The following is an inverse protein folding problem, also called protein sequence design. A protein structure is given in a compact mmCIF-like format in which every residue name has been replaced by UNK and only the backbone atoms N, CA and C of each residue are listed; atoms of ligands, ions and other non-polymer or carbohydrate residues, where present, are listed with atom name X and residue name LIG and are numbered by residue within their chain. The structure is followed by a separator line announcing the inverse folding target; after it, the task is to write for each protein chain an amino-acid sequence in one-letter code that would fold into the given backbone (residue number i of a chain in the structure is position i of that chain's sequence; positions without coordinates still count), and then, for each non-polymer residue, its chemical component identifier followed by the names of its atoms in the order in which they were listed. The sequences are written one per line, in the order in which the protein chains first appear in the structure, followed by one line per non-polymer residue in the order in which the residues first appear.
data_IF_780305156989
#
_entry.id   IF_780305156989
#
_cell.length_a   1.000
_cell.length_b   1.000
_cell.length_c   1.000
_cell.angle_alpha   90.00
_cell.angle_beta   90.00
_cell.angle_gamma   90.00
#
_symmetry.space_group_name_H-M   'P 1'
#
loop_
_entity.id
_entity.type
_entity.pdbx_description
1 polymer ?
#
# COMPACT_ATOMS: atom_id res chain seq x y z
N UNK A 1 5.05 -18.18 -14.02
CA UNK A 1 3.65 -18.65 -14.04
C UNK A 1 2.98 -17.21 -13.28
N UNK A 2 1.50 -16.98 -14.40
CA UNK A 2 1.56 -15.34 -14.23
C UNK A 2 0.22 -15.70 -13.24
N UNK A 3 0.02 -15.11 -12.20
CA UNK A 3 -1.06 -14.94 -11.28
C UNK A 3 -2.21 -14.11 -11.45
N UNK A 4 -3.17 -14.62 -12.00
CA UNK A 4 -4.74 -13.62 -12.09
C UNK A 4 -5.12 -13.70 -10.55
N UNK A 5 -5.48 -11.97 -10.72
CA UNK A 5 -5.94 -11.19 -9.25
C UNK A 5 -7.17 -10.61 -9.75
N UNK A 6 -8.45 -10.96 -8.71
CA UNK A 6 -9.48 -9.80 -8.83
C UNK A 6 -9.41 -9.02 -7.77
N UNK A 7 -9.24 -7.80 -8.12
CA UNK A 7 -9.70 -6.41 -6.74
C UNK A 7 -11.49 -6.42 -6.36
N UNK A 8 -11.69 -6.16 -5.70
CA UNK A 8 -13.34 -6.28 -5.66
C UNK A 8 -13.57 -5.03 -3.95
N UNK A 9 -14.10 -4.08 -4.15
CA UNK A 9 -14.56 -3.33 -5.70
C UNK A 9 -13.08 -2.73 -6.07
N UNK A 10 -12.88 -2.70 -7.18
CA UNK A 10 -11.76 -2.36 -7.80
C UNK A 10 -11.41 -0.54 -7.69
N UNK A 11 -12.58 0.04 -7.93
CA UNK A 11 -12.59 1.63 -7.89
C UNK A 11 -12.48 2.60 -6.65
N UNK A 12 -12.36 1.91 -5.58
CA UNK A 12 -12.05 2.22 -4.25
C UNK A 12 -11.04 3.42 -4.63
N UNK A 13 -10.36 3.57 -3.39
CA UNK A 13 -9.19 4.46 -3.15
C UNK A 13 -8.36 3.11 -2.77
N UNK A 14 -8.60 1.99 -2.37
CA UNK A 14 -7.63 0.92 -2.06
C UNK A 14 -7.67 0.21 -3.23
N UNK A 15 -9.18 -0.01 -3.78
CA UNK A 15 -8.73 -0.52 -5.44
C UNK A 15 -7.77 -0.08 -6.33
N UNK A 16 -7.65 1.22 -6.44
CA UNK A 16 -7.00 2.68 -7.04
C UNK A 16 -5.22 2.05 -6.58
N UNK A 17 -5.02 2.26 -5.24
CA UNK A 17 -3.97 1.63 -4.99
C UNK A 17 -3.52 0.60 -5.25
N UNK A 18 -4.25 -0.90 -5.13
CA UNK A 18 -3.84 -2.48 -5.50
C UNK A 18 -3.44 -2.32 -6.90
N UNK A 19 -4.22 -1.39 -7.58
CA UNK A 19 -3.74 -1.44 -9.14
C UNK A 19 -2.57 -0.59 -9.52
N UNK A 20 -2.27 0.35 -9.21
CA UNK A 20 -1.05 1.19 -9.05
C UNK A 20 0.26 0.30 -8.74
N UNK A 21 0.11 -0.49 -7.48
CA UNK A 21 1.60 -0.95 -7.28
C UNK A 21 1.44 -2.66 -8.27
N UNK A 22 0.66 -2.40 -8.76
CA UNK A 22 0.66 -4.18 -9.28
C UNK A 22 0.31 -4.39 -11.08
N UNK A 23 0.12 -2.84 -11.40
CA UNK A 23 0.11 -2.70 -13.13
C UNK A 23 1.57 -3.12 -14.06
N UNK A 24 2.42 -2.91 -13.68
CA UNK A 24 3.65 -3.44 -14.13
C UNK A 24 4.29 -4.64 -13.40
N UNK A 25 3.64 -5.58 -12.88
CA UNK A 25 4.32 -6.48 -12.28
C UNK A 25 3.70 -7.39 -13.14
N UNK A 26 5.06 -8.04 -13.70
CA UNK A 26 5.35 -9.28 -14.41
C UNK A 26 4.17 -10.26 -14.50
N UNK A 27 4.07 -10.85 -13.46
CA UNK A 27 3.86 -12.20 -13.00
C UNK A 27 2.35 -11.57 -12.86
N UNK A 28 2.16 -10.89 -12.67
CA UNK A 28 0.42 -10.63 -12.30
C UNK A 28 -0.36 -9.72 -13.35
N UNK A 29 -1.76 -10.56 -13.47
CA UNK A 29 -2.79 -10.15 -14.36
C UNK A 29 -4.03 -9.46 -13.38
N UNK A 30 -4.04 -8.12 -13.40
CA UNK A 30 -5.19 -7.58 -12.53
C UNK A 30 -6.44 -7.57 -13.54
N UNK A 31 -7.65 -7.84 -12.75
CA UNK A 31 -9.35 -7.69 -13.23
C UNK A 31 -9.63 -7.10 -11.79
N UNK A 32 -10.83 -5.87 -12.77
CA UNK A 32 -11.67 -5.05 -11.62
C UNK A 32 -12.92 -5.92 -11.70
N UNK A 33 -13.51 -5.89 -10.10
CA UNK A 33 -14.91 -5.98 -10.33
C UNK A 33 -15.52 -4.67 -9.15
N UNK A 34 -16.58 -3.93 -9.54
CA UNK A 34 -17.12 -3.37 -8.66
C UNK A 34 -18.98 -3.75 -8.52
N UNK A 35 -19.72 -3.03 -7.42
CA UNK A 35 -21.22 -3.42 -7.69
C UNK A 35 -21.84 -2.09 -8.27
N UNK A 36 -21.24 -1.15 -8.28
CA UNK A 36 -21.42 0.21 -9.15
C UNK A 36 -20.27 0.64 -10.05
N UNK A 37 -21.16 1.21 -11.62
CA UNK A 37 -20.10 1.63 -11.88
C UNK A 37 -19.36 3.25 -11.23
N UNK A 38 -18.11 3.24 -11.55
CA UNK A 38 -16.99 3.92 -10.75
C UNK A 38 -16.14 3.88 -11.59
N UNK A 39 -14.42 4.87 -10.94
CA UNK A 39 -13.56 4.72 -11.92
C UNK A 39 -12.85 3.40 -11.95
N UNK A 40 -13.04 2.25 -11.52
CA UNK A 40 -12.22 1.22 -12.20
C UNK A 40 -12.40 0.80 -13.15
N UNK A 41 -13.43 0.96 -13.68
CA UNK A 41 -13.92 1.34 -15.66
C UNK A 41 -12.93 1.35 -16.60
N UNK A 42 -12.34 2.75 -15.65
CA UNK A 42 -11.36 3.31 -16.33
C UNK A 42 -9.86 2.69 -16.48
N UNK A 43 -9.46 2.07 -15.08
CA UNK A 43 -8.55 1.79 -14.49
C UNK A 43 -8.46 0.46 -14.99
N UNK A 44 -9.08 -0.55 -15.14
CA UNK A 44 -9.09 -2.05 -15.28
C UNK A 44 -9.21 -2.21 -16.84
N UNK A 45 -8.04 -2.98 -17.39
CA UNK A 45 -8.50 -3.15 -18.95
C UNK A 45 -9.03 -4.71 -18.92
N UNK A 46 -9.52 -5.29 -17.56
CA UNK A 46 -10.65 -6.16 -17.46
C UNK A 46 -11.39 -5.92 -16.50
N UNK A 47 -12.72 -4.91 -16.60
CA UNK A 47 -13.74 -5.06 -15.61
C UNK A 47 -15.29 -5.24 -16.12
N UNK A 48 -15.71 -5.47 -15.00
CA UNK A 48 -17.41 -6.14 -14.58
C UNK A 48 -17.80 -5.26 -13.54
N UNK A 49 -19.06 -4.81 -14.02
CA UNK A 49 -19.44 -4.48 -12.67
C UNK A 49 -20.91 -5.60 -12.00
N UNK A 50 -20.64 -6.13 -11.17
CA UNK A 50 -21.87 -6.79 -10.41
C UNK A 50 -22.86 -6.03 -10.09
N UNK A 51 -23.71 -7.09 -9.62
CA UNK A 51 -25.42 -6.49 -8.94
C UNK A 51 -25.25 -6.78 -7.51
N UNK A 52 -24.31 -7.65 -7.00
CA UNK A 52 -24.27 -7.95 -5.60
C UNK A 52 -23.72 -6.60 -4.79
N UNK A 53 -24.39 -6.31 -3.97
CA UNK A 53 -23.39 -5.27 -2.88
C UNK A 53 -22.71 -6.18 -2.30
N UNK A 54 -21.71 -5.51 -1.83
CA UNK A 54 -20.73 -5.61 -0.55
C UNK A 54 -21.25 -6.96 0.73
N UNK A 55 -22.43 -6.54 1.04
CA UNK A 55 -22.91 -7.31 1.99
C UNK A 55 -23.80 -8.40 2.11
N UNK A 56 -24.05 -8.54 0.95
CA UNK A 56 -25.06 -9.44 0.52
C UNK A 56 -24.88 -10.56 0.13
N UNK A 57 -25.56 -11.42 0.53
CA UNK A 57 -25.25 -13.02 0.49
C UNK A 57 -25.16 -13.59 -1.24
N UNK A 58 -25.20 -12.48 -1.65
CA UNK A 58 -25.40 -13.24 -3.35
C UNK A 58 -23.59 -12.88 -3.96
N UNK A 59 -23.10 -12.11 -3.29
CA UNK A 59 -21.37 -11.37 -3.61
C UNK A 59 -20.44 -12.89 -4.12
N UNK A 60 -20.42 -14.15 -2.98
CA UNK A 60 -19.70 -15.04 -3.40
C UNK A 60 -20.09 -15.51 -4.99
N UNK A 61 -21.38 -15.83 -4.75
CA UNK A 61 -22.29 -16.70 -5.87
C UNK A 61 -21.67 -15.19 -7.58
N UNK A 62 -21.69 -14.28 -7.09
CA UNK A 62 -21.19 -13.65 -8.19
C UNK A 62 -20.08 -13.61 -8.75
N UNK A 63 -18.97 -13.40 -7.80
CA UNK A 63 -17.99 -13.38 -8.02
C UNK A 63 -16.88 -14.85 -8.30
N UNK A 64 -18.00 -15.66 -7.61
CA UNK A 64 -17.45 -17.37 -7.93
C UNK A 64 -17.39 -17.14 -10.08
N UNK A 65 -18.42 -16.89 -10.68
CA UNK A 65 -18.75 -16.71 -11.79
C UNK A 65 -17.48 -16.09 -12.53
N UNK A 66 -17.24 -14.84 -11.92
CA UNK A 66 -15.85 -14.41 -12.60
C UNK A 66 -14.71 -15.00 -12.31
N UNK A 67 -14.56 -15.78 -11.34
CA UNK A 67 -13.35 -16.07 -10.91
C UNK A 67 -12.69 -17.48 -11.61
N UNK A 68 -13.99 -18.34 -12.19
CA UNK A 68 -14.57 -19.38 -13.21
C UNK A 68 -14.22 -18.88 -14.55
N UNK A 69 -14.77 -18.07 -14.75
CA UNK A 69 -14.45 -17.28 -16.53
C UNK A 69 -13.48 -16.93 -16.19
N UNK A 70 -12.74 -16.23 -15.75
CA UNK A 70 -11.10 -15.32 -15.56
C UNK A 70 -9.98 -16.24 -15.22
N UNK A 71 -10.18 -17.21 -14.53
CA UNK A 71 -9.22 -18.10 -14.32
C UNK A 71 -8.53 -17.62 -12.96
N UNK A 72 -9.19 -16.88 -11.92
CA UNK A 72 -8.89 -16.11 -10.96
C UNK A 72 -8.02 -17.07 -10.02
N UNK A 73 -7.12 -16.82 -9.32
CA UNK A 73 -6.04 -17.18 -8.49
C UNK A 73 -6.61 -16.46 -6.98
N UNK A 74 -6.32 -15.30 -6.97
CA UNK A 74 -6.64 -14.57 -6.09
C UNK A 74 -7.64 -13.50 -5.56
N UNK A 75 -8.27 -13.16 -5.00
CA UNK A 75 -9.54 -11.94 -4.40
C UNK A 75 -8.52 -11.44 -3.04
N UNK A 76 -8.58 -9.78 -4.14
CA UNK A 76 -8.14 -8.85 -3.06
C UNK A 76 -9.81 -8.15 -2.64
N UNK A 77 -9.72 -7.99 -1.29
CA UNK A 77 -10.86 -6.95 -0.56
C UNK A 77 -9.91 -5.61 -0.94
N UNK A 78 -10.95 -4.81 -1.56
CA UNK A 78 -10.81 -3.27 -1.41
C UNK A 78 -11.72 -2.44 -0.81
N UNK A 79 -12.31 -3.10 0.39
CA UNK A 79 -13.08 -2.47 1.06
C UNK A 79 -13.54 -3.40 2.81
N UNK A 80 -13.52 -2.48 3.75
CA UNK A 80 -13.41 -2.89 4.81
C UNK A 80 -14.63 -4.05 5.14
N UNK A 81 -16.19 -3.61 4.58
CA UNK A 81 -17.09 -4.30 4.98
C UNK A 81 -17.23 -5.74 4.11
N UNK A 82 -16.09 -6.21 2.77
CA UNK A 82 -15.99 -7.10 2.12
C UNK A 82 -15.14 -8.25 2.77
N UNK A 83 -14.07 -7.64 3.71
CA UNK A 83 -13.34 -8.57 4.06
C UNK A 83 -13.95 -9.51 5.44
N UNK A 84 -14.95 -9.29 6.13
CA UNK A 84 -15.66 -10.40 6.77
C UNK A 84 -16.29 -10.85 5.92
N UNK A 85 -17.33 -11.06 4.87
CA UNK A 85 -18.11 -11.20 3.98
C UNK A 85 -17.10 -12.96 3.44
N UNK A 86 -15.75 -12.55 2.45
CA UNK A 86 -14.83 -12.90 2.16
C UNK A 86 -14.12 -13.84 3.16
N UNK A 87 -14.03 -13.87 4.37
CA UNK A 87 -13.57 -14.58 5.80
C UNK A 87 -14.43 -15.72 5.56
N UNK A 88 -15.42 -15.38 6.08
CA UNK A 88 -16.98 -16.19 6.35
C UNK A 88 -17.17 -17.07 5.31
N UNK A 89 -16.97 -17.01 3.69
CA UNK A 89 -17.13 -17.77 2.77
C UNK A 89 -16.03 -18.67 2.02
N UNK A 90 -14.55 -18.15 2.60
CA UNK A 90 -13.58 -18.55 1.92
C UNK A 90 -13.93 -20.41 1.53
N UNK A 91 -14.12 -20.85 2.02
CA UNK A 91 -14.78 -22.60 1.55
C UNK A 91 -15.16 -22.58 0.23
N UNK A 92 -16.38 -21.55 0.12
CA UNK A 92 -17.40 -21.62 -1.18
C UNK A 92 -16.73 -20.94 -2.38
N UNK A 93 -15.68 -20.25 -1.64
CA UNK A 93 -14.84 -19.02 -2.64
C UNK A 93 -14.03 -20.00 -3.52
N UNK A 94 -14.54 -19.86 -5.25
CA UNK A 94 -13.78 -20.73 -5.82
C UNK A 94 -11.71 -20.66 -5.77
N UNK A 95 -11.29 -19.60 -5.28
CA UNK A 95 -10.10 -18.67 -4.74
C UNK A 95 -9.98 -18.15 -3.71
N UNK A 96 -8.80 -17.99 -3.57
CA UNK A 96 -8.28 -17.56 -2.40
C UNK A 96 -8.38 -16.04 -1.96
N UNK A 97 -9.16 -16.08 -1.09
CA UNK A 97 -8.95 -14.56 -0.56
C UNK A 97 -8.00 -14.27 0.34
N UNK A 98 -7.56 -12.91 0.09
CA UNK A 98 -6.60 -12.18 0.44
C UNK A 98 -7.04 -11.42 1.78
N UNK A 99 -7.56 -12.26 2.74
CA UNK A 99 -8.20 -12.18 4.19
C UNK A 99 -8.00 -12.44 5.23
N UNK A 100 -7.90 -12.51 6.53
CA UNK A 100 -7.58 -13.34 7.57
C UNK A 100 -8.53 -14.30 8.15
N UNK A 101 -8.31 -15.06 8.81
CA UNK A 101 -9.20 -16.44 9.53
C UNK A 101 -11.19 -15.31 9.88
N UNK A 102 -11.64 -15.96 9.38
CA UNK A 102 -13.07 -15.55 10.50
C UNK A 102 -13.17 -14.89 11.26
N UNK A 103 -12.63 -15.21 12.90
CA UNK A 103 -12.85 -14.62 13.87
C UNK A 103 -11.47 -13.17 14.07
N UNK A 104 -10.37 -12.92 13.65
CA UNK A 104 -9.77 -12.04 13.40
C UNK A 104 -10.25 -11.12 12.14
N UNK A 105 -11.03 -11.64 11.11
CA UNK A 105 -11.45 -10.44 10.03
C UNK A 105 -12.78 -9.74 11.26
N UNK A 106 -13.49 -10.74 11.67
CA UNK A 106 -14.60 -10.19 12.57
C UNK A 106 -14.24 -9.02 14.32
N UNK A 107 -12.98 -9.17 14.82
CA UNK A 107 -12.11 -8.68 15.68
C UNK A 107 -11.91 -7.19 15.28
N UNK A 108 -11.02 -7.23 14.36
CA UNK A 108 -10.71 -6.15 13.21
C UNK A 108 -11.72 -5.25 12.84
N UNK A 109 -12.84 -6.06 12.18
CA UNK A 109 -14.03 -5.28 11.89
C UNK A 109 -14.61 -4.26 12.96
N UNK A 110 -14.68 -4.97 14.46
CA UNK A 110 -15.67 -4.25 15.54
C UNK A 110 -13.94 -3.64 16.75
N UNK A 111 -14.10 -2.22 16.45
CA UNK A 111 -13.34 -1.98 17.22
C UNK A 111 -13.56 -2.33 19.16
N UNK A 112 -14.66 -2.16 19.46
CA UNK A 112 -14.77 -2.97 20.97
C UNK A 112 -13.86 -3.82 20.71
N UNK A 113 -13.89 -4.92 19.86
CA UNK A 113 -13.40 -6.46 19.89
C UNK A 113 -11.88 -6.58 20.00
N UNK A 114 -11.76 -5.56 18.87
CA UNK A 114 -10.00 -5.13 18.98
C UNK A 114 -9.48 -4.17 20.24
N UNK A 115 -10.52 -3.59 20.86
CA UNK A 115 -9.52 -3.06 21.65
C UNK A 115 -9.90 -4.12 23.65
N UNK A 116 -10.76 -5.55 23.00
CA UNK A 116 -11.06 -6.45 24.14
C UNK A 116 -10.16 -7.37 24.11
N UNK A 117 -9.39 -7.90 22.63
CA UNK A 117 -8.86 -8.58 22.04
C UNK A 117 -7.38 -8.20 22.69
N UNK A 118 -7.12 -6.99 22.05
CA UNK A 118 -5.48 -6.12 22.57
C UNK A 118 -5.16 -5.36 24.03
N UNK A 119 -6.21 -5.29 24.89
CA UNK A 119 -5.80 -4.64 26.09
C UNK A 119 -5.42 -5.14 27.41
N UNK A 120 -4.47 -6.34 26.85
CA UNK A 120 -3.87 -7.08 27.49
C UNK A 120 -1.95 -6.34 27.19
N UNK A 121 -1.93 -5.63 25.88
CA UNK A 121 -0.77 -4.94 25.97
C UNK A 121 -0.31 -3.50 26.14
N UNK A 122 -1.27 -2.60 27.00
CA UNK A 122 -1.75 -1.61 27.75
C UNK A 122 -1.58 -0.30 26.09
N UNK A 123 -1.83 -0.72 25.33
CA UNK A 123 -1.94 0.08 23.73
C UNK A 123 -3.40 0.85 24.11
N UNK A 124 -4.25 0.26 24.21
CA UNK A 124 -5.80 0.40 23.88
C UNK A 124 -6.06 2.06 24.76
N UNK A 125 -6.68 2.96 24.22
CA UNK A 125 -7.01 3.92 24.75
C UNK A 125 -8.33 3.77 26.20
N UNK A 126 -7.87 4.42 27.22
CA UNK A 126 -9.11 4.18 28.46
C UNK A 126 -10.53 4.34 28.16
N UNK A 127 -11.52 3.10 28.32
CA UNK A 127 -12.76 2.96 27.83
C UNK A 127 -13.17 3.99 29.14
N UNK A 128 -14.81 4.99 28.52
CA UNK A 128 -15.33 5.54 29.65
C UNK A 128 -16.63 5.17 29.15
N UNK A 129 -17.60 4.74 30.29
CA UNK A 129 -18.68 4.45 31.06
C UNK A 129 -19.94 6.09 30.83
N UNK A 130 -21.02 5.39 30.67
CA UNK A 130 -21.76 6.62 30.86
C UNK A 130 -22.12 7.12 32.18
N UNK A 131 -22.14 8.35 32.61
CA UNK A 131 -21.84 8.67 34.02
C UNK A 131 -20.50 9.11 34.31
N UNK A 132 -19.51 9.34 33.71
CA UNK A 132 -17.70 9.68 34.10
C UNK A 132 -17.97 11.20 34.04
N UNK A 133 -16.99 11.69 34.87
CA UNK A 133 -17.35 13.07 35.35
C UNK A 133 -15.44 13.86 34.63
N UNK A 134 -15.22 13.20 33.79
CA UNK A 134 -14.00 13.48 32.63
C UNK A 134 -13.93 14.07 31.18
N UNK A 135 -14.41 15.00 30.94
CA UNK A 135 -15.03 15.28 29.64
C UNK A 135 -14.12 16.28 29.24
N UNK A 136 -13.84 16.46 27.43
CA UNK A 136 -14.29 15.76 26.85
C UNK A 136 -13.78 14.45 26.36
N UNK A 137 -14.74 13.54 26.04
CA UNK A 137 -14.22 12.27 25.69
C UNK A 137 -14.48 11.85 24.00
N UNK A 138 -14.42 10.83 23.69
CA UNK A 138 -14.55 10.26 21.87
C UNK A 138 -15.29 9.50 22.06
N UNK A 139 -16.17 9.19 20.87
CA UNK A 139 -17.00 8.50 20.29
C UNK A 139 -16.63 7.98 18.98
N UNK A 140 -17.04 6.77 18.46
CA UNK A 140 -16.54 6.08 17.20
C UNK A 140 -17.87 4.84 17.06
N UNK A 141 -18.90 5.00 15.95
CA UNK A 141 -19.24 3.78 16.12
C UNK A 141 -18.04 2.39 16.16
N UNK A 142 -18.39 1.00 17.06
CA UNK A 142 -17.56 -0.08 16.92
C UNK A 142 -17.14 -0.38 15.58
N UNK A 143 -18.79 -0.45 14.90
CA UNK A 143 -18.04 -0.72 13.06
C UNK A 143 -18.67 0.58 12.38
N UNK A 144 -17.52 0.71 11.57
CA UNK A 144 -17.33 1.73 10.90
C UNK A 144 -16.35 1.90 9.55
N UNK A 145 -16.38 3.36 8.95
CA UNK A 145 -15.37 3.81 8.34
C UNK A 145 -15.45 4.91 7.44
N UNK A 146 -14.05 5.37 7.45
CA UNK A 146 -14.21 7.47 6.77
C UNK A 146 -14.58 8.12 7.73
N UNK A 147 -14.17 7.83 9.22
CA UNK A 147 -14.79 8.66 10.35
C UNK A 147 -15.95 8.95 10.46
N UNK A 148 -16.93 8.15 9.87
CA UNK A 148 -18.58 8.68 9.76
C UNK A 148 -19.21 8.26 11.03
N UNK A 149 -19.68 9.09 12.13
CA UNK A 149 -19.89 9.02 12.88
C UNK A 149 -19.45 8.99 14.20
N UNK A 150 -17.90 9.94 14.21
CA UNK A 150 -17.01 9.91 15.15
C UNK A 150 -17.18 11.26 15.36
N UNK A 151 -17.23 11.74 16.87
CA UNK A 151 -17.58 12.70 17.78
C UNK A 151 -16.57 13.02 18.55
N UNK A 152 -16.46 14.17 18.85
CA UNK A 152 -15.71 14.56 20.26
C UNK A 152 -17.02 14.70 20.99
N UNK A 153 -17.18 14.22 22.44
CA UNK A 153 -18.10 14.77 23.06
C UNK A 153 -18.23 15.30 24.71
N UNK A 154 -18.71 17.13 24.73
CA UNK A 154 -18.22 17.24 25.28
C UNK A 154 -19.00 17.36 26.66
N UNK A 155 -20.44 16.39 26.85
CA UNK A 155 -20.80 16.56 27.92
C UNK A 155 -21.77 15.17 28.12
N UNK A 156 -22.14 15.14 29.22
CA UNK A 156 -22.90 13.88 29.44
C UNK A 156 -24.15 13.74 28.98
N UNK A 157 -24.66 14.83 28.99
CA UNK A 157 -26.17 14.45 27.68
C UNK A 157 -25.68 14.15 26.55
N UNK A 158 -24.86 14.65 25.71
CA UNK A 158 -24.71 13.42 24.25
C UNK A 158 -24.30 12.12 24.59
N UNK A 159 -23.28 11.92 25.61
CA UNK A 159 -22.91 10.45 26.18
C UNK A 159 -23.85 9.83 26.46
N UNK A 160 -24.82 10.35 26.82
CA UNK A 160 -26.09 8.81 27.08
C UNK A 160 -26.70 9.07 26.12
N UNK A 161 -27.06 10.13 25.49
CA UNK A 161 -27.87 9.84 24.10
C UNK A 161 -27.50 9.04 22.76
N UNK A 162 -25.98 9.16 22.93
CA UNK A 162 -25.21 7.79 22.11
C UNK A 162 -25.20 6.56 22.60
N UNK A 163 -25.18 6.42 23.85
CA UNK A 163 -25.00 5.13 24.67
C UNK A 163 -26.45 4.13 24.46
N UNK A 164 -27.44 5.12 24.30
CA UNK A 164 -29.14 4.94 24.15
C UNK A 164 -29.73 4.70 22.86
N UNK A 165 -28.53 4.67 21.55
CA UNK A 165 -28.86 4.87 20.21
C UNK A 165 -28.83 3.52 19.87
N UNK A 166 -29.17 3.11 18.70
CA UNK A 166 -29.25 1.53 18.10
C UNK A 166 -28.10 1.34 17.66
N UNK A 167 -26.81 2.42 17.48
CA UNK A 167 -25.61 2.60 16.84
C UNK A 167 -24.93 1.36 18.52
N UNK A 168 -23.82 0.34 18.02
CA UNK A 168 -23.03 0.22 18.93
C UNK A 168 -21.64 1.44 18.62
N UNK A 169 -21.48 2.14 19.87
CA UNK A 169 -20.26 2.93 20.09
C UNK A 169 -19.32 2.27 20.96
N UNK A 170 -18.02 3.08 20.81
CA UNK A 170 -16.55 2.84 21.00
C UNK A 170 -16.93 4.32 22.11
N UNK A 171 -16.52 4.67 23.91
CA UNK A 171 -16.52 5.04 24.48
C UNK A 171 -14.82 5.24 24.97
N UNK A 172 -14.26 6.40 24.50
CA UNK A 172 -12.94 6.61 24.91
C UNK A 172 -12.71 7.83 25.75
N UNK A 173 -11.50 7.94 26.40
CA UNK A 173 -10.51 9.05 26.59
C UNK A 173 -10.05 10.22 25.46
N UNK A 174 -10.47 11.39 25.34
CA UNK A 174 -9.90 11.87 24.21
C UNK A 174 -8.42 12.20 24.20
N UNK A 175 -7.93 11.98 22.95
CA UNK A 175 -6.78 11.78 22.40
C UNK A 175 -6.67 13.25 21.61
N UNK A 176 -5.34 14.30 22.28
CA UNK A 176 -5.47 15.45 21.92
C UNK A 176 -4.22 15.31 20.85
N UNK A 177 -3.14 14.17 20.79
CA UNK A 177 -1.99 14.54 20.33
C UNK A 177 -1.81 13.88 18.75
N UNK A 178 -0.60 14.09 18.10
CA UNK A 178 -0.30 13.55 16.47
C UNK A 178 -0.85 12.08 16.57
N UNK A 179 -1.93 11.85 15.13
CA UNK A 179 -2.29 11.21 14.50
C UNK A 179 -1.10 10.32 13.53
N UNK A 180 -1.44 9.01 13.75
CA UNK A 180 -0.44 8.15 12.36
C UNK A 180 -0.93 7.17 12.08
N UNK A 181 -0.76 6.70 10.97
CA UNK A 181 -1.04 5.13 10.52
C UNK A 181 0.47 4.59 10.48
N UNK A 182 0.45 3.27 10.57
CA UNK A 182 1.77 2.01 10.63
C UNK A 182 1.01 1.07 10.02
N UNK A 183 1.85 1.03 8.54
CA UNK A 183 1.69 0.30 7.70
C UNK A 183 3.03 -0.89 7.82
N UNK A 184 2.00 -2.04 7.91
CA UNK A 184 2.88 -3.16 8.50
C UNK A 184 2.90 -4.39 6.80
N UNK A 185 3.83 -5.22 7.17
CA UNK A 185 3.94 -6.38 6.26
C UNK A 185 4.46 -7.59 7.10
N UNK A 186 3.64 -8.18 7.27
CA UNK A 186 3.61 -9.86 7.70
C UNK A 186 3.90 -11.22 7.07
N UNK A 187 5.12 -11.72 7.26
CA UNK A 187 5.02 -13.30 6.58
C UNK A 187 4.14 -14.40 6.33
N UNK A 188 4.08 -15.11 5.52
CA UNK A 188 2.52 -16.07 5.39
C UNK A 188 2.30 -16.91 6.50
N UNK A 189 3.40 -16.70 7.48
CA UNK A 189 3.16 -17.44 8.84
C UNK A 189 2.26 -16.58 9.91
N UNK A 190 2.29 -14.84 9.33
CA UNK A 190 1.59 -14.20 10.47
C UNK A 190 2.81 -13.12 11.35
N UNK A 191 4.83 -13.31 11.22
CA UNK A 191 5.43 -13.21 11.42
C UNK A 191 5.89 -11.59 10.63
N UNK A 192 5.97 -10.59 11.48
CA UNK A 192 5.44 -9.23 11.24
C UNK A 192 7.20 -9.01 10.51
N UNK A 193 7.49 -8.70 9.50
CA UNK A 193 8.57 -8.22 8.38
C UNK A 193 9.34 -6.78 8.59
N UNK A 194 8.31 -5.69 8.65
CA UNK A 194 8.41 -4.47 8.67
C UNK A 194 7.02 -3.76 8.92
N UNK A 195 7.28 -2.27 9.90
CA UNK A 195 5.99 -1.68 10.11
C UNK A 195 6.61 -0.12 9.93
N UNK A 196 5.98 0.40 9.34
CA UNK A 196 6.35 2.14 8.42
C UNK A 196 5.27 3.14 9.26
N UNK A 197 5.72 4.02 9.74
CA UNK A 197 4.77 5.04 10.56
C UNK A 197 5.15 6.11 9.60
N UNK A 198 3.65 7.10 9.43
CA UNK A 198 3.40 8.13 8.42
C UNK A 198 2.55 9.08 9.52
N UNK A 199 2.42 9.90 9.48
CA UNK A 199 1.90 11.07 9.68
C UNK A 199 0.66 11.45 9.08
N UNK A 200 -0.58 11.88 9.24
CA UNK A 200 -1.66 12.00 9.08
C UNK A 200 -2.04 13.77 9.06
N UNK A 201 -1.25 14.12 8.08
CA UNK A 201 -1.22 16.23 8.19
C UNK A 201 -1.81 16.64 7.92
N UNK A 202 -3.22 15.86 6.82
CA UNK A 202 -4.56 16.38 6.93
C UNK A 202 -5.66 15.37 6.41
N UNK A 203 -6.39 15.27 6.91
CA UNK A 203 -7.49 14.18 6.86
C UNK A 203 -8.32 14.41 6.58
N UNK A 204 -9.55 14.60 5.21
CA UNK A 204 -10.75 14.95 4.41
C UNK A 204 -11.60 13.75 4.64
N UNK A 205 -12.75 13.42 5.34
CA UNK A 205 -13.64 12.06 5.15
C UNK A 205 -12.96 10.88 5.70
N UNK A 206 -12.24 11.34 6.43
CA UNK A 206 -11.40 10.18 7.08
C UNK A 206 -10.45 9.20 5.85
N UNK A 207 -9.84 10.32 5.32
CA UNK A 207 -8.71 9.85 4.80
C UNK A 207 -7.50 10.96 4.96
N UNK A 208 -6.47 10.19 4.48
CA UNK A 208 -4.95 10.86 4.62
C UNK A 208 -5.07 11.75 3.68
N UNK A 209 -4.83 12.77 3.26
CA UNK A 209 -5.38 13.95 1.55
C UNK A 209 -3.85 14.46 1.52
N UNK A 210 -3.02 14.53 2.90
CA UNK A 210 -1.81 14.61 3.11
C UNK A 210 -0.92 13.92 4.24
N UNK A 211 0.34 13.27 3.88
CA UNK A 211 0.89 12.00 4.77
C UNK A 211 2.56 12.04 4.06
N UNK A 212 3.52 11.77 4.96
CA UNK A 212 4.82 11.90 5.18
C UNK A 212 5.00 11.12 5.89
N UNK A 213 6.39 10.52 6.22
CA UNK A 213 6.97 9.59 6.66
C UNK A 213 7.30 10.26 8.00
N UNK A 214 6.69 9.27 9.30
CA UNK A 214 7.16 9.51 10.55
C UNK A 214 8.63 9.47 10.85
N UNK A 215 9.46 9.73 11.66
CA UNK A 215 10.45 9.57 12.52
C UNK A 215 10.42 8.69 13.16
N UNK A 216 11.10 7.52 13.41
CA UNK A 216 11.58 6.13 13.87
C UNK A 216 11.07 6.59 14.79
N UNK A 217 10.20 5.52 15.61
CA UNK A 217 9.09 5.53 16.77
C UNK A 217 9.22 4.12 17.52
N UNK A 218 9.98 3.98 18.55
CA UNK A 218 9.95 2.75 18.83
C UNK A 218 8.62 2.20 19.90
N UNK A 219 8.18 3.14 19.94
CA UNK A 219 6.62 2.67 20.29
C UNK A 219 5.57 1.90 19.67
N UNK A 220 5.84 2.57 18.50
CA UNK A 220 4.35 2.21 17.22
C UNK A 220 5.09 1.20 16.75
N UNK A 221 6.48 0.76 16.74
CA UNK A 221 6.80 -0.64 16.37
C UNK A 221 6.91 -1.72 17.59
N UNK A 222 6.62 -1.30 18.91
CA UNK A 222 6.61 -2.10 19.78
C UNK A 222 5.04 -2.77 19.61
N UNK A 223 4.28 -1.88 19.66
CA UNK A 223 3.06 -1.81 19.03
C UNK A 223 2.37 -2.47 17.49
N UNK A 224 3.12 -2.58 16.99
CA UNK A 224 3.46 -2.81 15.79
C UNK A 224 3.31 -4.60 15.72
N UNK A 225 4.74 -5.29 16.77
CA UNK A 225 4.84 -6.31 17.36
C UNK A 225 3.87 -7.20 18.02
N UNK A 226 3.46 -6.18 18.97
CA UNK A 226 2.55 -6.96 20.09
C UNK A 226 1.19 -6.95 19.38
N UNK A 227 0.73 -5.94 17.84
CA UNK A 227 -0.37 -6.74 17.62
C UNK A 227 -0.30 -7.57 16.35
N UNK A 228 0.77 -7.95 15.56
CA UNK A 228 1.54 -8.95 15.02
C UNK A 228 0.92 -10.06 15.51
N UNK A 229 1.65 -10.04 17.09
CA UNK A 229 1.92 -11.82 17.89
C UNK A 229 0.33 -12.10 18.19
N UNK A 230 -0.63 -10.94 18.66
CA UNK A 230 -2.01 -11.42 18.75
C UNK A 230 -2.73 -11.88 17.95
N UNK A 231 -2.61 -11.10 16.81
CA UNK A 231 -3.81 -11.32 15.29
C UNK A 231 -3.37 -12.16 14.15
N UNK A 232 -1.51 -12.24 14.55
CA UNK A 232 -1.28 -13.09 13.47
C UNK A 232 -1.41 -12.74 11.86
N UNK A 233 -1.74 -11.68 12.10
CA UNK A 233 -1.99 -10.71 9.93
C UNK A 233 -1.02 -11.39 9.39
N UNK A 234 -1.39 -12.16 7.72
CA UNK A 234 -0.93 -12.21 6.91
C UNK A 234 -1.03 -11.34 5.99
N UNK A 235 0.40 -11.09 5.21
CA UNK A 235 0.81 -9.93 4.56
C UNK A 235 0.80 -8.45 4.54
N UNK A 236 -0.04 -7.41 4.08
CA UNK A 236 -0.01 -6.02 4.49
C UNK A 236 -1.46 -5.98 5.29
N UNK A 237 -1.11 -5.15 6.26
CA UNK A 237 -2.12 -4.28 7.01
C UNK A 237 -1.61 -3.49 8.07
N UNK A 238 -2.72 -2.53 8.98
CA UNK A 238 -2.00 -1.28 9.36
C UNK A 238 -2.94 -1.42 10.86
N UNK A 239 -2.20 -0.43 11.37
CA UNK A 239 -2.64 0.02 12.74
C UNK A 239 -2.77 1.84 12.97
N UNK A 240 -3.99 2.12 13.45
CA UNK A 240 -3.73 4.02 13.40
C UNK A 240 -3.53 4.26 14.60
N UNK A 241 -3.18 5.03 15.29
CA UNK A 241 -2.48 5.24 16.81
C UNK A 241 -2.88 6.96 16.61
N UNK A 242 -3.31 7.10 18.10
CA UNK A 242 -2.78 8.57 18.67
C UNK A 242 -2.61 9.41 19.71
N UNK A 243 -1.22 9.93 19.79
CA UNK A 243 -0.49 10.51 21.08
C UNK A 243 -1.81 10.56 21.99
N UNK A 244 -1.83 10.23 23.64
CA UNK A 244 -2.97 10.82 24.55
C UNK A 244 -2.39 12.10 25.15
N UNK A 245 -2.67 12.98 26.35
CA UNK A 245 -2.01 13.64 26.74
C UNK A 245 -0.90 13.75 27.24
N UNK A 246 -0.12 12.87 27.40
CA UNK A 246 1.44 12.48 27.95
C UNK A 246 2.54 12.28 26.56
N UNK A 247 1.53 12.12 25.64
CA UNK A 247 2.24 11.90 24.22
C UNK A 247 2.54 10.19 24.02
N UNK A 248 2.09 9.54 24.68
CA UNK A 248 2.03 8.10 24.84
C UNK A 248 0.91 7.90 23.57
N UNK A 249 1.49 6.80 22.23
CA UNK A 249 0.28 6.45 22.02
C UNK A 249 -0.36 5.20 21.97
N UNK A 250 -1.90 5.47 21.29
CA UNK A 250 -2.86 4.97 21.50
C UNK A 250 -3.63 4.45 20.48
N UNK A 251 -4.01 3.31 20.71
CA UNK A 251 -4.42 2.22 19.35
C UNK A 251 -6.35 3.04 18.97
N UNK A 252 -6.34 3.34 17.57
CA UNK A 252 -7.59 3.58 17.19
C UNK A 252 -7.96 2.64 16.31
N UNK A 253 -7.73 1.94 15.51
CA UNK A 253 -7.75 0.89 14.70
C UNK A 253 -6.58 0.00 13.98
N UNK A 254 -7.37 -1.19 14.17
CA UNK A 254 -6.47 -2.06 13.06
C UNK A 254 -7.32 -2.79 12.09
N UNK A 255 -7.07 -2.64 10.60
CA UNK A 255 -7.12 -3.23 9.16
C UNK A 255 -6.34 -4.23 9.17
N UNK A 256 -7.12 -5.27 8.69
CA UNK A 256 -6.26 -6.47 7.85
C UNK A 256 -6.30 -6.21 6.07
N UNK A 257 -5.74 -5.29 5.62
CA UNK A 257 -5.95 -4.91 4.29
C UNK A 257 -4.91 -4.02 3.99
N UNK A 258 -4.75 -3.69 2.45
CA UNK A 258 -4.01 -2.37 1.79
C UNK A 258 -4.64 -1.58 2.34
N UNK A 259 -3.80 -0.37 2.52
CA UNK A 259 -4.34 1.28 2.70
C UNK A 259 -3.99 2.11 1.60
N UNK A 260 -5.08 2.89 1.13
CA UNK A 260 -5.05 4.00 -0.49
C UNK A 260 -3.78 4.83 -0.30
N UNK A 261 -3.31 5.03 0.83
CA UNK A 261 -2.22 5.72 1.39
C UNK A 261 -0.71 5.04 1.93
N UNK A 262 -0.40 3.71 1.55
CA UNK A 262 0.20 3.17 1.67
C UNK A 262 1.14 3.27 0.27
N UNK A 263 0.98 3.91 -0.79
CA UNK A 263 1.42 4.92 -1.87
C UNK A 263 2.71 5.81 -1.35
N UNK A 264 2.70 6.06 -0.07
CA UNK A 264 3.94 6.60 0.24
C UNK A 264 5.20 5.41 0.46
N UNK A 265 4.71 4.92 1.02
CA UNK A 265 5.84 3.87 1.74
C UNK A 265 6.48 2.76 0.33
N UNK A 266 5.50 2.91 -0.72
CA UNK A 266 5.29 2.21 -2.33
C UNK A 266 6.67 3.45 -2.78
N UNK A 267 6.60 4.32 -3.08
CA UNK A 267 7.35 5.07 -3.58
C UNK A 267 8.85 4.79 -2.66
N UNK A 268 9.05 4.46 -1.93
CA UNK A 268 9.99 4.52 -0.77
C UNK A 268 10.34 2.71 -0.59
N UNK A 269 9.82 1.89 -1.66
CA UNK A 269 10.49 0.86 -2.11
C UNK A 269 9.50 -0.09 -1.50
N UNK A 270 8.97 -0.03 -1.08
CA UNK A 270 7.56 -1.33 -0.27
C UNK A 270 6.33 -1.17 -0.73
N UNK A 271 6.27 -2.36 -1.92
CA UNK A 271 5.07 -2.48 -2.62
C UNK A 271 4.23 -3.54 -2.10
N UNK A 272 3.73 -2.97 -0.93
CA UNK A 272 2.47 -3.85 0.33
C UNK A 272 1.76 -4.96 -0.60
N UNK A 273 0.94 -4.43 -1.56
CA UNK A 273 0.11 -4.99 -2.40
C UNK A 273 0.77 -6.45 -3.32
N UNK A 274 2.05 -6.31 -3.65
CA UNK A 274 2.84 -7.54 -4.45
C UNK A 274 3.07 -8.11 -2.94
N UNK A 275 4.47 -7.66 -2.14
CA UNK A 275 4.42 -8.60 -0.98
C UNK A 275 3.21 -9.08 -0.47
N UNK A 276 2.21 -9.02 -0.09
CA UNK A 276 1.07 -9.34 0.28
C UNK A 276 0.52 -10.45 -0.70
N UNK A 277 0.87 -10.67 -2.11
CA UNK A 277 0.28 -11.63 -2.94
C UNK A 277 1.44 -13.01 -2.71
N UNK A 278 2.66 -12.49 -2.36
CA UNK A 278 3.83 -13.53 -2.44
C UNK A 278 3.54 -14.25 -0.96
N UNK A 279 3.16 -13.46 0.26
CA UNK A 279 2.88 -13.93 1.62
C UNK A 279 1.36 -15.30 1.34
N UNK A 280 0.44 -14.65 0.43
CA UNK A 280 -0.75 -15.85 0.41
C UNK A 280 -0.46 -16.42 -0.39
N UNK A 281 0.70 -16.67 -1.15
CA UNK A 281 1.30 -17.74 -2.31
C UNK A 281 2.46 -18.66 -1.16
N UNK A 282 2.58 -18.02 -0.24
CA UNK A 282 3.46 -18.89 0.80
C UNK A 282 4.95 -18.31 0.57
N UNK A 283 5.30 -17.78 -0.66
CA UNK A 283 6.61 -17.23 -0.72
C UNK A 283 7.29 -16.46 0.15
N UNK A 284 8.46 -16.87 0.24
CA UNK A 284 9.63 -15.43 1.18
C UNK A 284 9.89 -14.79 0.59
N UNK A 285 9.74 -13.15 1.44
CA UNK A 285 10.59 -12.47 0.60
C UNK A 285 10.93 -11.24 1.65
N UNK A 286 11.95 -10.78 1.40
CA UNK A 286 12.58 -9.71 2.04
C UNK A 286 12.03 -8.04 1.80
N UNK A 287 11.85 -6.79 2.71
CA UNK A 287 12.41 -5.69 2.70
C UNK A 287 13.18 -4.78 2.32
N UNK A 288 13.28 -3.94 1.31
CA UNK A 288 14.04 -2.94 0.86
C UNK A 288 13.72 -1.54 1.18
N UNK A 289 13.15 -0.77 2.50
CA UNK A 289 12.53 0.16 2.66
C UNK A 289 13.38 1.24 2.73
N UNK A 290 13.73 2.41 1.98
CA UNK A 290 14.34 3.51 1.72
C UNK A 290 14.11 4.60 1.92
N UNK A 291 15.09 5.58 2.67
CA UNK A 291 14.82 6.64 3.82
C UNK A 291 15.31 8.15 3.02
N UNK A 292 14.20 9.02 2.55
CA UNK A 292 14.40 9.97 2.16
C UNK A 292 12.96 10.70 2.66
N UNK A 293 13.06 12.87 3.00
CA UNK A 293 12.05 12.99 2.82
C UNK A 293 10.89 13.10 1.46
N UNK A 294 9.45 12.41 1.56
CA UNK A 294 8.38 12.37 1.02
C UNK A 294 7.29 13.00 1.37
N UNK A 295 6.61 13.40 0.50
CA UNK A 295 5.09 14.08 0.59
C UNK A 295 4.74 13.84 -0.38
N UNK A 296 3.29 13.15 0.01
CA UNK A 296 2.25 12.69 -0.59
C UNK A 296 0.88 13.85 -0.27
N UNK A 297 0.43 14.00 -1.20
CA UNK A 297 -0.98 14.99 -1.12
C UNK A 297 -1.57 14.45 -2.61
N UNK A 298 -2.92 14.93 -2.43
CA UNK A 298 -3.91 14.48 -2.87
C UNK A 298 -5.07 15.26 -3.16
N UNK A 299 -5.72 15.61 -4.23
CA UNK A 299 -6.32 16.51 -4.97
C UNK A 299 -6.97 15.57 -5.96
N UNK A 300 -7.86 14.20 -5.62
CA UNK A 300 -8.49 12.94 -6.47
C UNK A 300 -7.58 12.34 -7.19
N UNK A 301 -6.05 12.60 -7.20
CA UNK A 301 -5.16 11.85 -7.73
C UNK A 301 -3.40 12.14 -6.90
N UNK A 302 -2.83 11.23 -6.39
CA UNK A 302 -1.43 11.53 -6.24
C UNK A 302 -0.36 12.80 -6.51
N UNK A 303 -0.27 13.70 -5.95
CA UNK A 303 0.74 14.05 -6.27
C UNK A 303 2.53 13.79 -4.91
N UNK A 304 3.35 14.09 -5.49
CA UNK A 304 4.86 13.58 -4.71
C UNK A 304 5.54 14.94 -4.73
N UNK A 305 6.41 14.97 -3.57
CA UNK A 305 7.36 16.11 -3.27
C UNK A 305 8.60 15.09 -2.54
N UNK A 306 9.69 14.60 -3.55
CA UNK A 306 10.73 13.35 -3.13
C UNK A 306 11.80 14.76 -2.96
N UNK A 307 12.32 14.75 -1.57
CA UNK A 307 14.06 15.58 -1.72
C UNK A 307 15.15 14.12 -2.04
N UNK A 308 15.21 14.30 -3.45
CA UNK A 308 16.13 13.09 -3.88
C UNK A 308 17.29 14.00 -4.71
N UNK A 309 17.89 14.04 -4.43
CA UNK A 309 19.31 14.71 -5.29
C UNK A 309 20.46 13.40 -5.81
N UNK A 310 20.25 13.42 -7.06
CA UNK A 310 20.89 12.91 -7.79
C UNK A 310 21.77 13.52 -9.67
N UNK A 311 21.95 13.47 -10.21
CA UNK A 311 23.04 14.10 -11.28
C UNK A 311 22.87 12.93 -12.25
N UNK A 312 22.97 11.97 -12.32
CA UNK A 312 23.09 10.52 -12.79
C UNK A 312 21.96 9.59 -12.86
N UNK A 313 20.95 9.14 -13.61
CA UNK A 313 20.37 8.12 -13.91
C UNK A 313 21.07 6.77 -14.78
N UNK A 314 20.65 4.99 -13.65
CA UNK A 314 21.27 4.16 -14.34
C UNK A 314 19.72 3.32 -14.54
N UNK A 315 19.92 2.81 -15.32
CA UNK A 315 17.79 2.64 -16.40
C UNK A 315 18.31 1.45 -16.65
N UNK A 316 17.48 0.11 -16.45
CA UNK A 316 17.29 -1.22 -17.22
C UNK A 316 16.48 -0.58 -18.36
N UNK A 317 16.73 -1.77 -19.41
CA UNK A 317 15.97 -2.26 -20.40
C UNK A 317 14.65 -2.76 -20.31
N UNK A 318 14.94 -4.21 -19.70
CA UNK A 318 14.17 -5.31 -19.67
C UNK A 318 13.11 -5.38 -18.73
N UNK A 319 12.16 -5.07 -19.28
CA UNK A 319 10.90 -4.67 -17.36
C UNK A 319 10.78 -3.48 -16.91
N UNK A 320 11.64 -2.89 -17.32
CA UNK A 320 11.34 -1.68 -17.06
C UNK A 320 11.36 -0.41 -17.63
N UNK A 321 12.19 -0.10 -18.52
CA UNK A 321 12.27 0.48 -20.07
C UNK A 321 11.38 -0.14 -20.86
N UNK A 322 11.02 -1.43 -20.94
CA UNK A 322 10.50 -2.22 -22.01
C UNK A 322 10.18 -3.14 -21.16
N UNK A 323 8.55 -2.61 -20.53
CA UNK A 323 7.46 -3.39 -20.02
C UNK A 323 6.21 -3.93 -20.58
N UNK A 324 6.72 -5.47 -20.54
CA UNK A 324 5.62 -6.33 -21.67
C UNK A 324 6.25 -6.51 -22.96
N UNK A 325 7.69 -6.07 -23.27
CA UNK A 325 7.98 -5.60 -24.71
C UNK A 325 7.67 -4.47 -25.40
N UNK A 326 6.89 -3.47 -24.46
CA UNK A 326 6.50 -1.95 -25.35
C UNK A 326 6.98 -0.88 -24.79
N UNK A 327 7.57 -0.12 -25.46
CA UNK A 327 7.83 1.39 -23.91
C UNK A 327 7.51 1.69 -22.82
N UNK A 328 7.39 2.00 -21.98
CA UNK A 328 6.66 2.26 -20.54
C UNK A 328 6.85 3.58 -20.44
N UNK A 329 5.18 4.24 -20.93
CA UNK A 329 5.33 5.55 -21.26
C UNK A 329 5.85 6.63 -20.49
N UNK A 330 5.58 6.30 -18.99
CA UNK A 330 5.99 7.21 -17.88
C UNK A 330 7.53 7.20 -17.71
N UNK A 331 8.47 6.02 -18.41
CA UNK A 331 9.63 6.23 -18.08
C UNK A 331 10.04 6.88 -19.35
N UNK A 332 9.30 6.60 -20.50
CA UNK A 332 9.73 7.67 -21.77
C UNK A 332 9.49 8.88 -21.37
N UNK A 333 8.62 9.27 -20.62
CA UNK A 333 8.20 10.84 -20.21
C UNK A 333 9.36 10.85 -19.11
N UNK A 334 9.69 10.54 -18.38
CA UNK A 334 11.17 10.60 -17.31
C UNK A 334 12.35 10.90 -18.54
N UNK A 335 12.90 9.86 -19.51
CA UNK A 335 13.71 10.42 -19.96
C UNK A 335 13.85 11.37 -21.09
N UNK A 336 12.65 12.21 -21.38
CA UNK A 336 12.74 13.18 -21.73
C UNK A 336 12.78 14.66 -20.71
N UNK A 337 12.31 13.76 -19.58
CA UNK A 337 12.77 14.82 -18.61
C UNK A 337 14.04 14.92 -17.96
N UNK A 338 14.73 14.30 -18.13
CA UNK A 338 16.06 14.05 -18.28
C UNK A 338 17.18 14.77 -19.07
N UNK A 339 16.61 14.26 -20.03
CA UNK A 339 17.74 15.20 -21.17
C UNK A 339 16.89 16.76 -21.27
N UNK A 340 15.93 17.24 -20.90
CA UNK A 340 15.56 18.17 -21.18
C UNK A 340 16.43 19.19 -19.79
N UNK A 341 16.81 18.55 -18.43
CA UNK A 341 17.49 19.05 -17.38
C UNK A 341 18.60 18.79 -17.78
N UNK A 342 19.26 18.29 -18.81
CA UNK A 342 20.75 17.50 -19.21
C UNK A 342 21.26 16.76 -17.83
N UNK A 343 20.82 15.50 -17.32
CA UNK A 343 20.53 14.47 -16.37
C UNK A 343 21.00 13.27 -17.47
N UNK A 344 21.98 13.19 -17.13
CA UNK A 344 22.63 11.91 -18.08
C UNK A 344 21.91 10.42 -18.07
N UNK A 345 21.78 10.24 -18.90
CA UNK A 345 21.07 8.73 -18.32
C UNK A 345 22.03 7.09 -19.37
N UNK A 346 22.07 6.69 -18.16
CA UNK A 346 23.04 5.63 -18.78
C UNK A 346 21.98 4.22 -18.48
N UNK A 347 22.08 3.27 -19.63
CA UNK A 347 21.22 2.17 -20.07
C UNK A 347 22.09 1.17 -19.74
N UNK A 348 21.82 0.28 -18.25
CA UNK A 348 22.58 -0.73 -18.04
C UNK A 348 21.75 -1.91 -17.57
N UNK A 349 22.16 -3.25 -18.66
CA UNK A 349 21.56 -4.00 -19.45
C UNK A 349 21.65 -5.46 -19.49
N UNK A 350 21.37 -6.88 -18.90
CA UNK A 350 21.61 -8.03 -19.57
C UNK A 350 21.13 -8.71 -20.77
N UNK A 351 20.09 -7.29 -21.52
CA UNK A 351 19.78 -8.27 -22.54
C UNK A 351 19.67 -8.62 -23.30
N UNK A 352 19.08 -10.03 -23.92
CA UNK A 352 19.87 -10.79 -24.40
C UNK A 352 19.87 -10.77 -26.19
N UNK A 353 19.54 -9.88 -26.63
CA UNK A 353 20.22 -9.60 -27.92
C UNK A 353 21.12 -7.91 -28.04
N UNK A 354 21.00 -7.28 -28.96
CA UNK A 354 21.72 -5.82 -28.72
C UNK A 354 21.25 -5.05 -28.86
N UNK A 355 20.82 -4.19 -27.58
CA UNK A 355 20.51 -3.27 -26.82
C UNK A 355 19.95 -1.89 -28.00
N UNK A 356 20.89 -1.82 -28.76
CA UNK A 356 20.70 -0.70 -29.73
C UNK A 356 19.94 -0.96 -30.83
N UNK A 357 19.98 -2.03 -31.11
CA UNK A 357 18.90 -2.60 -32.09
C UNK A 357 17.19 -2.85 -31.45
N UNK A 358 17.17 -3.68 -30.21
CA UNK A 358 16.16 -3.46 -29.66
C UNK A 358 15.59 -2.25 -29.43
N UNK A 359 16.35 -0.87 -29.20
CA UNK A 359 15.93 0.47 -28.81
C UNK A 359 15.41 1.19 -29.99
N UNK A 360 15.97 0.79 -31.31
CA UNK A 360 15.91 0.89 -32.74
C UNK A 360 14.28 0.64 -33.47
N UNK A 361 14.20 -0.69 -33.08
CA UNK A 361 13.11 -1.56 -33.17
C UNK A 361 11.54 -0.91 -32.78
N UNK A 362 11.74 -0.48 -31.59
CA UNK A 362 10.76 0.01 -30.74
C UNK A 362 10.64 1.81 -30.95
N UNK A 363 12.01 2.73 -31.76
CA UNK A 363 11.99 3.78 -31.74
C UNK A 363 12.38 4.66 -30.81
N UNK A 364 13.15 4.00 -30.15
CA UNK A 364 14.03 5.17 -28.76
C UNK A 364 14.79 5.50 -29.33
N UNK A 365 15.48 6.77 -29.14
CA UNK A 365 16.49 6.90 -29.83
C UNK A 365 17.68 6.63 -28.90
N UNK A 366 18.77 5.88 -29.24
CA UNK A 366 19.98 6.09 -28.49
C UNK A 366 20.82 6.82 -28.01
N UNK A 367 20.29 8.30 -28.77
CA UNK A 367 20.84 9.49 -28.06
C UNK A 367 20.53 10.01 -27.20
N UNK A 368 19.36 8.96 -26.58
CA UNK A 368 18.25 9.77 -25.19
C UNK A 368 19.53 8.97 -23.66
N UNK A 369 20.65 8.32 -24.37
CA UNK A 369 21.08 7.27 -23.31
C UNK A 369 22.67 8.01 -23.51
N UNK A 370 23.97 8.28 -22.17
CA UNK A 370 24.86 9.15 -22.14
C UNK A 370 25.66 7.78 -22.79
N UNK A 371 25.13 6.83 -22.23
CA UNK A 371 26.16 5.53 -22.95
C UNK A 371 25.18 4.44 -22.69
N UNK A 372 25.43 2.74 -23.46
CA UNK A 372 24.61 2.15 -23.17
C UNK A 372 25.78 1.02 -22.77
N UNK A 373 25.50 0.01 -21.54
CA UNK A 373 26.33 -0.90 -20.90
C UNK A 373 25.40 -2.48 -21.26
N UNK A 374 25.81 -2.99 -22.17
CA UNK A 374 25.69 -4.40 -22.22
C UNK A 374 26.75 -5.54 -20.94
N UNK A 375 26.26 -5.91 -20.76
CA UNK A 375 26.22 -6.86 -19.50
C UNK A 375 26.47 -8.09 -19.84
N UNK A 376 27.10 -8.98 -20.41
CA UNK A 376 27.75 -10.26 -20.88
C UNK A 376 28.32 -11.26 -20.08
N UNK A 377 28.92 -10.77 -19.24
CA UNK A 377 29.98 -11.76 -18.32
C UNK A 377 29.55 -11.93 -17.16
N UNK A 378 28.59 -11.37 -16.73
CA UNK A 378 27.58 -11.69 -15.39
C UNK A 378 28.52 -10.91 -14.21
N UNK A 379 28.77 -9.47 -14.68
CA UNK A 379 29.31 -8.85 -13.72
C UNK A 379 27.81 -8.05 -12.68
N UNK A 380 27.96 -8.01 -11.63
CA UNK A 380 26.95 -6.86 -10.88
C UNK A 380 26.49 -5.84 -12.14
N UNK A 381 25.47 -5.54 -11.29
CA UNK A 381 24.83 -3.82 -12.41
C UNK A 381 25.37 -2.83 -11.90
N UNK A 382 26.07 -2.87 -10.46
CA UNK A 382 26.86 -2.20 -9.30
C UNK A 382 28.08 -1.83 -9.78
N UNK A 383 28.59 -2.83 -10.80
CA UNK A 383 30.02 -2.45 -11.52
C UNK A 383 29.94 -1.37 -12.58
N UNK A 384 29.01 -1.39 -12.97
CA UNK A 384 28.59 -0.12 -14.06
C UNK A 384 28.53 1.28 -13.56
N UNK A 385 28.16 1.10 -12.43
CA UNK A 385 27.80 2.93 -11.36
C UNK A 385 29.41 2.96 -10.73
N UNK A 386 29.40 4.28 -10.79
CA UNK A 386 30.90 5.55 -9.77
C UNK A 386 30.54 5.37 -8.59
N UNK A 387 31.83 4.76 -8.06
CA UNK A 387 31.32 5.06 -6.17
C UNK A 387 31.45 6.14 -5.84
N UNK A 388 30.57 6.51 -4.57
CA UNK A 388 30.16 8.22 -4.54
C UNK A 388 29.52 9.06 -5.33
N UNK A 389 28.77 8.46 -6.60
CA UNK A 389 28.14 9.58 -7.19
C UNK A 389 26.80 9.64 -6.85
N UNK A 390 26.19 10.71 -7.16
CA UNK A 390 24.78 11.01 -6.89
C UNK A 390 24.00 10.60 -7.93
N UNK A 391 23.61 9.55 -7.73
CA UNK A 391 23.00 8.81 -9.07
C UNK A 391 21.72 8.00 -8.27
N UNK A 392 20.52 7.75 -9.05
CA UNK A 392 20.00 6.68 -8.78
C UNK A 392 19.78 5.49 -9.78
N UNK A 393 19.24 4.39 -9.07
CA UNK A 393 19.32 2.90 -10.20
C UNK A 393 17.35 2.75 -10.14
N UNK A 394 17.28 2.42 -11.35
CA UNK A 394 15.50 1.61 -11.93
C UNK A 394 15.85 0.53 -12.35
N UNK A 395 15.23 -0.38 -11.97
CA UNK A 395 15.31 -1.85 -12.22
C UNK A 395 13.95 -2.61 -11.74
N UNK A 396 12.97 -3.17 -12.39
CA UNK A 396 12.29 -4.34 -11.87
C UNK A 396 12.37 -5.38 -11.04
N UNK A 397 13.74 -6.16 -11.12
CA UNK A 397 14.68 -7.09 -10.62
C UNK A 397 14.84 -6.21 -9.10
N UNK A 398 14.16 -7.09 -8.05
CA UNK A 398 14.09 -7.28 -6.77
C UNK A 398 15.82 -7.28 -6.28
N UNK A 399 16.32 -8.29 -7.36
CA UNK A 399 17.83 -8.75 -6.61
C UNK A 399 18.67 -7.60 -7.17
N UNK A 400 18.60 -7.43 -8.39
CA UNK A 400 19.70 -6.44 -8.70
C UNK A 400 19.87 -4.91 -8.14
N UNK A 401 18.43 -4.23 -7.66
CA UNK A 401 18.09 -3.13 -7.14
C UNK A 401 18.78 -3.85 -5.53
N UNK A 402 18.59 -4.66 -4.94
CA UNK A 402 19.21 -4.88 -3.53
C UNK A 402 20.95 -4.83 -3.32
N UNK A 403 21.43 -5.35 -4.88
CA UNK A 403 22.44 -5.61 -4.88
C UNK A 403 23.16 -4.29 -5.23
N UNK A 404 22.27 -3.64 -6.02
CA UNK A 404 22.84 -1.55 -6.16
C UNK A 404 23.07 -1.43 -5.04
N UNK A 405 21.83 -1.37 -4.06
CA UNK A 405 21.41 -0.24 -3.17
C UNK A 405 22.74 -0.90 -1.95
N UNK A 406 23.05 -2.38 -1.86
CA UNK A 406 23.89 -2.87 -1.19
C UNK A 406 25.40 -2.13 -1.43
N UNK A 407 25.60 -2.34 -2.68
CA UNK A 407 27.16 -1.72 -3.33
C UNK A 407 27.35 -0.46 -3.53
N UNK A 408 26.30 0.57 -3.42
CA UNK A 408 26.50 1.62 -3.92
C UNK A 408 25.85 2.72 -3.06
N UNK A 409 24.90 2.65 -2.10
CA UNK A 409 24.33 3.29 -0.87
C UNK A 409 23.29 4.34 -1.95
N UNK A 410 23.03 4.16 -3.25
CA UNK A 410 22.13 5.01 -4.08
C UNK A 410 20.71 4.58 -3.61
N UNK A 411 19.66 5.62 -3.80
CA UNK A 411 18.67 5.30 -4.17
C UNK A 411 18.34 4.37 -5.07
N UNK A 412 17.10 3.56 -5.42
CA UNK A 412 16.68 2.16 -6.58
C UNK A 412 15.21 1.85 -6.38
N UNK A 413 15.21 2.17 -7.16
CA UNK A 413 13.42 2.48 -7.73
C UNK A 413 13.24 0.77 -8.92
N UNK A 414 11.26 0.39 -8.74
CA UNK A 414 10.56 -0.19 -8.98
C UNK A 414 9.81 0.71 -10.22
N UNK A 415 9.14 0.61 -11.45
CA UNK A 415 8.47 1.03 -12.25
C UNK A 415 7.67 1.42 -11.34
N UNK A 416 6.77 1.00 -10.48
CA UNK A 416 5.85 1.15 -9.81
C UNK A 416 5.87 2.52 -9.02
N UNK A 417 7.48 2.93 -8.57
CA UNK A 417 7.78 4.32 -7.44
C UNK A 417 7.95 5.07 -8.62
N UNK A 418 8.23 5.01 -9.72
CA UNK A 418 8.90 6.28 -10.21
C UNK A 418 7.83 7.27 -10.74
N UNK A 419 6.94 7.78 -10.31
CA UNK A 419 5.44 8.57 -10.41
C UNK A 419 6.17 9.80 -9.32
N UNK A 420 7.07 9.44 -8.42
CA UNK A 420 7.82 10.05 -7.68
C UNK A 420 8.90 11.34 -7.98
N UNK A 421 9.55 10.64 -9.28
CA UNK A 421 10.62 11.65 -10.36
C UNK A 421 10.01 11.96 -11.02
N UNK A 422 8.49 12.39 -11.45
CA UNK A 422 7.91 13.20 -12.50
C UNK A 422 7.86 14.63 -11.62
N UNK A 423 8.63 15.61 -12.76
CA UNK A 423 8.07 17.30 -11.79
C UNK A 423 7.21 17.66 -13.09
N UNK A 424 6.18 17.92 -12.62
CA UNK A 424 4.52 18.12 -12.79
C UNK A 424 4.17 19.71 -12.38
N UNK A 425 5.07 20.37 -11.62
CA UNK A 425 4.98 22.20 -10.96
C UNK A 425 5.51 22.67 -12.23
N UNK A 426 4.44 23.73 -12.37
CA UNK A 426 4.85 24.78 -13.69
C UNK A 426 5.85 25.75 -13.00
#
# INVERSE_FOLDING_TARGET
MTVNVLVFPCGSEIGLEIHAALCHAKDIRLHGASSVSDHGEFVYARYQQISAQADSAELVSQLNVLIDAWGINLVIPAHDSVIPVLADNQERLHATAMVPDPLVAAICRNKNRTYERLQGLGIVPHGVEPGATGYPIFAKPAVGQGSQGAERVDDEARHRQLANSSVEYVFSEYLPGTEYTVDCISSGIGVLLHAAARLRGRVKSGISVRTEPATTDAELEAMARGIAAELQLKGAWFFQARRDHNGVPKLLEVAPRIAGSMALNRMRGINYPLLSIYAHMGRTFTVMPQHYPLVMDRALGNRWRAELAYERVYLDLDDTLLVRGAPEPQVMALLYQWSARNIPVVLVTRHASTPEQTLAQHRICADLFERIVHLRDGSPKSAAITPGEAAIFIDDAFSERAEVASARGIPVFDVDALEQLREMRA
#
